data_IF_195258644409
#
_entry.id   IF_195258644409
#
_cell.length_a   1.000
_cell.length_b   1.000
_cell.length_c   1.000
_cell.angle_alpha   90.00
_cell.angle_beta   90.00
_cell.angle_gamma   90.00
#
_symmetry.space_group_name_H-M   'P 1'
#
loop_
_entity.id
_entity.type
_entity.pdbx_description
1 polymer ?
#
# COMPACT_ATOMS: atom_id res chain seq x y z
N UNK A 1 -10.24 -12.48 -1.68
CA UNK A 1 -11.47 -11.32 -0.86
C UNK A 1 -10.35 -10.36 -0.30
N UNK A 2 -10.97 -9.49 -0.04
CA UNK A 2 -10.26 -7.97 0.25
C UNK A 2 -9.59 -8.73 1.76
N UNK A 3 -10.21 -8.71 2.61
CA UNK A 3 -9.75 -9.13 4.11
C UNK A 3 -9.00 -10.01 3.85
N UNK A 4 -8.52 -11.05 3.21
CA UNK A 4 -7.64 -12.16 3.12
C UNK A 4 -5.80 -11.36 2.65
N UNK A 5 -6.47 -10.23 1.16
CA UNK A 5 -5.26 -9.62 1.03
C UNK A 5 -4.68 -8.55 1.76
N UNK A 6 -5.61 -7.81 2.75
CA UNK A 6 -4.88 -6.96 3.68
C UNK A 6 -4.00 -7.76 4.59
N UNK A 7 -4.64 -8.96 5.02
CA UNK A 7 -4.00 -9.99 5.91
C UNK A 7 -2.82 -10.11 5.42
N UNK A 8 -2.62 -10.67 4.38
CA UNK A 8 -1.34 -11.58 3.41
C UNK A 8 -0.61 -9.90 3.28
N UNK A 9 -0.84 -9.07 2.91
CA UNK A 9 0.36 -7.89 2.99
C UNK A 9 0.46 -7.43 4.11
N UNK A 10 -0.25 -7.19 5.08
CA UNK A 10 -0.12 -6.12 6.40
C UNK A 10 0.41 -7.00 7.71
N UNK A 11 -0.34 -7.56 8.43
CA UNK A 11 -0.10 -8.39 10.02
C UNK A 11 0.21 -9.63 9.57
N UNK A 12 -0.01 -10.33 8.41
CA UNK A 12 0.40 -11.82 7.83
C UNK A 12 1.77 -11.80 8.26
N UNK A 13 2.53 -11.09 7.63
CA UNK A 13 3.97 -11.12 7.48
C UNK A 13 4.48 -10.59 9.07
N UNK A 14 4.10 -9.55 9.49
CA UNK A 14 4.36 -9.18 10.91
C UNK A 14 4.47 -10.57 12.28
N UNK A 15 3.28 -10.89 12.28
CA UNK A 15 2.98 -12.33 12.78
C UNK A 15 4.09 -13.27 12.43
N UNK A 16 4.44 -13.55 11.29
CA UNK A 16 5.05 -14.65 10.98
C UNK A 16 6.39 -14.65 10.77
N UNK A 17 7.23 -13.06 10.80
CA UNK A 17 8.39 -13.09 11.99
C UNK A 17 8.46 -12.41 12.52
N UNK A 18 7.73 -12.36 13.43
CA UNK A 18 7.37 -11.38 15.44
C UNK A 18 8.84 -10.14 14.39
N UNK A 19 7.81 -9.59 13.72
CA UNK A 19 8.58 -8.26 13.64
C UNK A 19 8.07 -7.03 14.90
N UNK A 20 7.24 -7.22 15.79
CA UNK A 20 6.20 -5.88 16.83
C UNK A 20 7.50 -6.72 17.97
N UNK A 21 8.19 -8.29 18.27
CA UNK A 21 8.89 -8.13 18.83
C UNK A 21 10.52 -7.49 18.92
N UNK A 22 11.01 -6.89 17.71
CA UNK A 22 11.92 -5.87 17.38
C UNK A 22 12.05 -4.86 17.92
N UNK A 23 12.36 -4.38 18.96
CA UNK A 23 13.23 -3.01 19.42
C UNK A 23 12.55 -1.38 18.58
N UNK A 24 11.60 -1.17 18.63
CA UNK A 24 11.38 0.47 17.58
C UNK A 24 10.81 -0.12 16.40
N UNK A 25 9.90 -1.44 16.34
CA UNK A 25 9.45 -1.84 15.24
C UNK A 25 8.00 -2.68 15.72
N UNK A 26 7.47 -1.87 17.01
CA UNK A 26 5.79 -2.18 17.33
C UNK A 26 5.09 -1.39 16.77
N UNK A 27 4.13 -1.89 16.30
CA UNK A 27 2.86 -1.39 16.27
C UNK A 27 2.59 -1.30 14.63
N UNK A 28 3.45 -2.07 13.87
CA UNK A 28 3.24 -2.14 12.20
C UNK A 28 2.08 -3.62 11.98
N UNK A 29 1.41 -3.07 10.48
CA UNK A 29 0.50 -3.94 10.20
C UNK A 29 -1.20 -3.77 10.93
N UNK A 30 -1.41 -2.89 11.62
CA UNK A 30 -2.54 -2.27 12.10
C UNK A 30 -3.03 -0.72 11.77
N UNK A 31 -4.23 -0.23 12.07
CA UNK A 31 -4.97 1.19 11.93
C UNK A 31 -5.15 1.32 13.10
N UNK A 32 -4.88 0.70 14.58
CA UNK A 32 -4.96 0.92 15.97
C UNK A 32 -4.61 2.38 16.32
N UNK A 33 -5.31 3.13 17.22
CA UNK A 33 -4.62 4.38 17.41
C UNK A 33 -3.28 4.17 18.45
N UNK A 34 -2.34 5.28 17.94
CA UNK A 34 -1.05 5.02 18.66
C UNK A 34 0.16 4.47 17.53
N UNK A 35 -0.49 3.57 16.70
CA UNK A 35 0.70 3.07 16.16
C UNK A 35 0.95 3.94 14.71
N UNK A 36 2.31 3.02 14.30
CA UNK A 36 2.74 3.97 13.02
C UNK A 36 1.90 4.63 11.73
N UNK A 37 1.93 5.76 11.12
CA UNK A 37 1.41 6.18 10.19
C UNK A 37 1.23 5.68 8.65
N UNK A 38 1.57 4.44 8.72
CA UNK A 38 1.60 3.76 7.57
C UNK A 38 0.57 3.10 6.65
N UNK A 39 -0.13 4.04 5.93
CA UNK A 39 -1.62 3.91 5.46
C UNK A 39 -1.68 3.70 4.05
N UNK A 40 -2.18 3.01 3.39
CA UNK A 40 -2.82 2.37 2.16
C UNK A 40 -4.23 3.04 1.97
N UNK A 41 -4.61 4.24 1.00
CA UNK A 41 -5.96 4.03 0.65
C UNK A 41 -6.14 3.41 -0.93
N UNK A 42 -6.94 2.63 -0.47
CA UNK A 42 -7.19 1.77 -2.01
C UNK A 42 -9.06 1.94 -2.22
N UNK A 43 -8.84 2.31 -3.65
CA UNK A 43 -9.97 2.12 -4.21
C UNK A 43 -10.11 0.90 -4.85
N UNK A 44 -11.47 0.45 -4.37
CA UNK A 44 -11.42 -1.48 -4.96
C UNK A 44 -12.31 -1.61 -6.17
N UNK A 45 -12.90 -0.43 -6.78
CA UNK A 45 -13.65 -0.31 -7.93
C UNK A 45 -12.82 0.32 -9.28
N UNK A 46 -11.88 0.70 -8.97
CA UNK A 46 -11.20 1.77 -9.88
C UNK A 46 -10.66 0.88 -10.98
N UNK A 47 -10.55 1.00 -12.28
CA UNK A 47 -10.17 -0.18 -12.71
C UNK A 47 -8.85 0.94 -13.79
N UNK A 48 -7.69 0.56 -14.33
CA UNK A 48 -6.23 1.24 -14.76
C UNK A 48 -5.70 0.53 -15.36
N UNK A 49 -4.90 0.60 -16.21
CA UNK A 49 -4.25 0.59 -17.78
C UNK A 49 -3.01 0.22 -16.76
N UNK A 50 -1.94 -0.64 -16.68
CA UNK A 50 -0.50 -0.61 -16.37
C UNK A 50 0.12 0.10 -17.27
N UNK A 51 0.87 1.33 -17.44
CA UNK A 51 1.37 2.03 -18.18
C UNK A 51 3.19 1.76 -17.81
N UNK A 52 3.85 1.23 -17.84
CA UNK A 52 5.52 1.12 -17.53
C UNK A 52 6.08 2.29 -17.42
N UNK A 53 6.00 3.15 -18.31
CA UNK A 53 6.86 4.48 -18.79
C UNK A 53 6.27 5.32 -17.06
N UNK A 54 5.57 5.06 -16.43
CA UNK A 54 4.90 6.14 -15.60
C UNK A 54 5.28 5.33 -14.60
N UNK A 55 6.01 4.73 -14.05
CA UNK A 55 6.81 3.77 -12.87
C UNK A 55 7.60 4.79 -12.46
N UNK A 56 7.43 4.69 -10.65
CA UNK A 56 8.61 5.71 -10.42
C UNK A 56 9.54 4.79 -10.19
N UNK A 57 9.93 3.58 -10.50
CA UNK A 57 11.04 2.98 -10.54
C UNK A 57 11.90 3.10 -11.91
N UNK A 58 13.07 2.91 -12.01
CA UNK A 58 14.33 2.91 -13.24
C UNK A 58 14.23 1.54 -14.49
N UNK A 59 13.56 0.94 -13.44
CA UNK A 59 12.88 -0.37 -14.41
C UNK A 59 11.53 -0.12 -15.10
N UNK A 60 11.53 -0.03 -16.43
CA UNK A 60 10.65 -0.47 -16.71
C UNK A 60 10.03 -1.65 -17.91
N UNK A 61 11.09 -2.78 -17.86
CA UNK A 61 10.21 -3.90 -17.88
C UNK A 61 9.38 -4.55 -16.98
N UNK A 62 7.75 -4.67 -17.29
CA UNK A 62 6.93 -5.70 -16.62
C UNK A 62 6.21 -6.41 -17.50
N UNK A 63 5.79 -7.74 -17.07
CA UNK A 63 5.10 -8.46 -18.27
C UNK A 63 3.86 -8.30 -17.73
N UNK A 64 3.54 -7.17 -17.18
CA UNK A 64 2.31 -6.03 -16.80
C UNK A 64 1.70 -5.15 -17.68
N UNK A 65 2.84 -4.65 -18.64
CA UNK A 65 2.53 -3.67 -19.22
C UNK A 65 1.52 -3.71 -20.26
N UNK A 66 0.43 -2.66 -20.28
CA UNK A 66 -0.70 -2.69 -21.28
C UNK A 66 -1.84 -3.39 -20.62
N UNK A 67 -2.04 -3.93 -19.33
CA UNK A 67 -2.85 -5.07 -19.07
C UNK A 67 -3.84 -3.60 -17.74
N UNK A 68 -5.15 -4.14 -17.97
CA UNK A 68 -5.83 -3.33 -17.38
C UNK A 68 -6.46 -4.33 -15.80
N UNK A 69 -6.18 -3.61 -14.89
CA UNK A 69 -6.26 -4.23 -13.32
C UNK A 69 -7.17 -3.22 -12.90
N UNK A 70 -7.73 -4.11 -11.63
CA UNK A 70 -9.12 -4.15 -11.10
C UNK A 70 -8.22 -3.79 -9.51
N UNK A 71 -8.98 -2.77 -8.77
CA UNK A 71 -8.27 -1.77 -7.67
C UNK A 71 -6.99 -1.06 -7.79
N UNK A 72 -7.49 0.27 -7.39
CA UNK A 72 -5.77 0.90 -7.31
C UNK A 72 -5.44 1.07 -6.34
N UNK A 73 -4.16 1.78 -6.10
CA UNK A 73 -3.95 2.45 -4.90
C UNK A 73 -3.95 3.99 -5.18
N UNK A 74 -4.90 4.64 -4.19
CA UNK A 74 -5.16 6.07 -4.33
C UNK A 74 -3.92 7.43 -3.62
N UNK A 75 -3.43 6.73 -2.73
CA UNK A 75 -2.76 7.37 -1.62
C UNK A 75 -1.92 6.25 -1.36
N UNK A 76 -0.67 6.49 -0.48
CA UNK A 76 0.21 5.88 0.41
C UNK A 76 0.53 7.09 1.32
N UNK A 77 0.52 6.71 2.37
CA UNK A 77 1.28 7.62 4.14
C UNK A 77 1.82 6.70 4.89
N UNK A 78 3.20 7.21 4.70
CA UNK A 78 4.49 6.66 5.24
C UNK A 78 4.96 7.57 6.40
N UNK A 79 5.03 6.69 8.04
CA UNK A 79 4.82 7.88 9.37
C UNK A 79 4.10 9.14 8.93
N UNK A 80 2.79 8.98 8.70
CA UNK A 80 1.71 9.73 8.91
C UNK A 80 1.87 11.15 7.95
N UNK A 81 2.89 10.91 6.77
CA UNK A 81 2.95 11.92 5.78
C UNK A 81 2.57 10.99 4.39
N UNK A 82 2.08 11.71 3.51
CA UNK A 82 1.50 11.58 1.80
C UNK A 82 2.77 11.46 1.63
N UNK A 83 3.13 10.06 0.70
CA UNK A 83 4.54 10.11 -0.11
C UNK A 83 4.18 9.36 -1.24
N UNK A 84 2.99 9.22 -1.76
CA UNK A 84 2.35 9.14 -3.17
C UNK A 84 0.84 9.18 -3.16
N UNK A 85 0.42 9.80 -4.04
CA UNK A 85 -1.04 9.76 -4.57
C UNK A 85 -1.13 9.71 -5.98
N UNK A 86 -2.25 9.45 -6.46
CA UNK A 86 -2.57 9.42 -8.04
C UNK A 86 -3.30 10.94 -7.92
N UNK A 87 -4.22 10.95 -7.66
CA UNK A 87 -5.08 12.64 -7.58
C UNK A 87 -5.00 13.25 -6.50
N UNK A 88 -5.48 14.41 -6.42
CA UNK A 88 -5.01 15.25 -5.06
C UNK A 88 -6.04 14.65 -3.95
N UNK A 89 -5.21 13.93 -2.53
CA UNK A 89 -6.08 13.77 -1.85
C UNK A 89 -6.40 15.07 -0.81
N UNK A 90 -7.50 15.58 -1.02
CA UNK A 90 -7.81 17.04 0.01
C UNK A 90 -8.45 16.18 0.89
N UNK A 91 -8.06 16.07 2.57
CA UNK A 91 -8.26 15.80 3.77
C UNK A 91 -9.35 17.00 3.74
N UNK A 92 -10.36 16.60 4.16
CA UNK A 92 -11.80 17.53 5.04
C UNK A 92 -10.93 17.65 6.27
#
# INVERSE_FOLDING_TARGET
RLPTLIERLTIGPVRTWRLDEIPGLQGLGTLAPGALGDVTILDPDATWTVEPEAFASKGKNTPLGGKTLKGRVVATIANGRIVHETERVVAL
#
